data_IF_358701026060
#
_entry.id   IF_358701026060
#
_cell.length_a   1.000
_cell.length_b   1.000
_cell.length_c   1.000
_cell.angle_alpha   90.00
_cell.angle_beta   90.00
_cell.angle_gamma   90.00
#
_symmetry.space_group_name_H-M   'P 1'
#
loop_
_entity.id
_entity.type
_entity.pdbx_description
1 polymer ?
#
# COMPACT_ATOMS: atom_id res chain seq x y z
N UNK A 1 7.56 10.97 -17.31
CA UNK A 1 6.97 10.35 -15.99
C UNK A 1 5.74 10.38 -15.39
N UNK A 2 4.47 9.66 -15.66
CA UNK A 2 3.57 10.49 -14.92
C UNK A 2 3.53 9.34 -13.63
N UNK A 3 4.00 9.81 -12.49
CA UNK A 3 4.11 9.20 -11.56
C UNK A 3 2.89 8.63 -10.54
N UNK A 4 1.78 9.35 -10.91
CA UNK A 4 0.73 8.83 -10.40
C UNK A 4 0.22 7.25 -11.45
N UNK A 5 0.41 7.53 -12.26
CA UNK A 5 -0.22 6.48 -12.96
C UNK A 5 1.05 4.95 -12.90
N UNK A 6 2.49 5.60 -12.12
CA UNK A 6 3.32 4.62 -12.00
C UNK A 6 3.13 3.71 -10.80
N UNK A 7 2.26 4.49 -9.94
CA UNK A 7 1.96 3.93 -8.22
C UNK A 7 0.74 3.57 -8.75
N UNK A 8 -0.39 3.84 -9.44
CA UNK A 8 -1.84 3.71 -9.73
C UNK A 8 -1.34 1.59 -10.02
N UNK A 9 -0.92 1.65 -10.66
CA UNK A 9 -0.10 0.11 -11.58
C UNK A 9 0.70 -0.61 -10.75
N UNK A 10 1.28 0.22 -9.50
CA UNK A 10 2.06 -0.58 -8.51
C UNK A 10 0.82 -1.08 -7.84
N UNK A 11 0.28 -0.39 -7.23
CA UNK A 11 -1.13 -0.66 -6.31
C UNK A 11 -1.99 -1.99 -6.83
N UNK A 12 -2.26 -1.60 -8.53
CA UNK A 12 -3.49 -2.93 -8.77
C UNK A 12 -2.29 -4.62 -9.03
N UNK A 13 -0.90 -4.41 -9.22
CA UNK A 13 -0.43 -5.53 -8.81
C UNK A 13 -0.26 -5.99 -7.63
N UNK A 14 -0.51 -4.63 -6.51
CA UNK A 14 -0.72 -5.22 -5.07
C UNK A 14 -2.20 -6.35 -4.51
N UNK A 15 -3.41 -5.07 -5.75
CA UNK A 15 -4.11 -6.09 -5.53
C UNK A 15 -4.36 -7.40 -5.95
N UNK A 16 -3.88 -7.41 -7.16
CA UNK A 16 -3.67 -8.67 -7.74
C UNK A 16 -2.94 -10.22 -7.46
N UNK A 17 -1.79 -9.74 -6.50
CA UNK A 17 -1.19 -10.47 -5.75
C UNK A 17 0.45 -10.69 -6.69
N UNK A 18 0.20 -9.74 -7.65
CA UNK A 18 1.51 -10.05 -8.60
C UNK A 18 2.63 -9.24 -7.62
N UNK A 19 3.25 -10.31 -6.86
CA UNK A 19 4.61 -10.18 -5.65
C UNK A 19 5.63 -9.77 -6.67
N UNK A 20 6.07 -10.68 -7.91
CA UNK A 20 7.22 -10.15 -8.28
C UNK A 20 7.79 -8.92 -9.24
N UNK A 21 5.96 -8.39 -9.81
CA UNK A 21 5.80 -7.26 -10.67
C UNK A 21 6.24 -6.21 -9.49
N UNK A 22 5.75 -5.97 -8.94
CA UNK A 22 5.49 -4.65 -7.57
C UNK A 22 6.96 -4.92 -7.27
N UNK A 23 7.88 -5.64 -6.72
CA UNK A 23 8.97 -6.05 -5.90
C UNK A 23 10.30 -5.24 -7.58
N UNK A 24 10.23 -5.71 -8.36
CA UNK A 24 10.59 -5.49 -9.87
C UNK A 24 10.49 -3.38 -10.08
N UNK A 25 9.31 -3.27 -8.97
CA UNK A 25 9.37 -1.70 -9.38
C UNK A 25 10.03 -0.68 -8.06
N UNK A 26 10.52 -1.57 -6.91
CA UNK A 26 11.47 -1.38 -6.18
C UNK A 26 12.57 -0.98 -6.53
N UNK A 27 13.13 0.08 -5.30
CA UNK A 27 14.93 0.20 -5.52
C UNK A 27 15.28 -0.56 -4.79
N UNK A 28 16.58 -1.28 -4.91
CA UNK A 28 17.37 -1.69 -3.94
C UNK A 28 17.37 -1.08 -2.45
N UNK A 29 17.35 -1.74 -1.46
CA UNK A 29 17.17 -1.26 -0.28
C UNK A 29 16.18 -0.66 0.29
N UNK A 30 14.84 -0.42 -0.43
CA UNK A 30 13.61 0.52 -0.51
C UNK A 30 13.12 0.14 0.99
N UNK A 31 12.33 1.05 1.44
CA UNK A 31 11.73 0.97 2.83
C UNK A 31 10.56 0.82 2.84
N UNK A 32 9.70 0.21 3.61
CA UNK A 32 8.00 -0.64 3.35
C UNK A 32 7.60 -0.46 5.15
N UNK A 33 7.23 0.98 5.33
CA UNK A 33 6.46 1.03 6.71
C UNK A 33 4.75 1.13 6.76
N UNK A 34 4.59 0.30 7.63
CA UNK A 34 2.73 -0.20 7.61
C UNK A 34 2.17 0.14 9.12
N UNK A 35 1.53 0.66 8.80
CA UNK A 35 0.45 1.28 10.68
C UNK A 35 1.68 0.45 11.96
N UNK A 36 1.71 1.49 12.70
CA UNK A 36 2.17 1.27 14.10
C UNK A 36 3.92 1.28 13.57
N UNK A 37 3.99 1.81 12.58
CA UNK A 37 5.72 1.52 12.63
C UNK A 37 6.43 0.49 12.06
N UNK A 38 5.71 -0.57 11.48
CA UNK A 38 5.79 -1.91 11.11
C UNK A 38 6.72 -1.91 9.92
N UNK A 39 8.01 -2.29 9.92
CA UNK A 39 9.04 -2.27 8.73
C UNK A 39 8.99 -3.68 8.13
N UNK A 40 8.84 -3.53 6.92
CA UNK A 40 9.37 -4.55 6.08
C UNK A 40 10.66 -4.61 4.57
N UNK A 41 11.09 -5.89 4.79
CA UNK A 41 12.38 -5.63 3.65
C UNK A 41 12.06 -5.70 2.44
N UNK A 42 10.93 -6.27 2.06
CA UNK A 42 10.12 -7.06 0.32
C UNK A 42 8.85 -7.26 0.44
N UNK A 43 8.18 -6.58 -0.35
CA UNK A 43 6.40 -7.07 -0.68
C UNK A 43 6.51 -8.74 -0.13
N UNK A 44 7.11 -9.20 -0.50
CA UNK A 44 6.96 -10.78 -0.10
C UNK A 44 6.32 -10.81 1.49
N UNK A 45 7.60 -10.24 2.29
CA UNK A 45 7.02 -9.85 4.02
C UNK A 45 5.76 -9.30 4.60
N UNK A 46 5.19 -8.46 3.65
CA UNK A 46 4.25 -7.54 3.75
C UNK A 46 3.06 -8.12 3.12
N UNK A 47 3.38 -9.08 2.34
CA UNK A 47 2.27 -10.02 1.70
C UNK A 47 2.02 -11.33 3.02
N UNK A 48 2.92 -11.70 3.31
CA UNK A 48 2.47 -12.73 4.35
C UNK A 48 2.50 -12.02 5.46
N UNK A 49 2.70 -11.05 6.37
CA UNK A 49 1.92 -9.91 7.30
C UNK A 49 0.88 -10.21 6.84
N UNK A 50 -0.18 -9.74 6.05
CA UNK A 50 -1.08 -9.88 5.46
C UNK A 50 -2.05 -10.72 5.42
N UNK A 51 -1.64 -11.81 5.42
CA UNK A 51 -2.07 -13.20 4.98
C UNK A 51 -2.61 -13.85 7.28
N UNK A 52 -2.17 -12.76 7.48
CA UNK A 52 -2.17 -13.63 9.28
C UNK A 52 -3.62 -11.64 9.80
N UNK A 53 -4.33 -11.06 8.67
CA UNK A 53 -4.66 -9.89 9.24
C UNK A 53 -6.12 -9.57 8.57
N UNK A 54 -6.36 -10.33 7.26
CA UNK A 54 -7.44 -10.54 6.70
C UNK A 54 -7.38 -11.45 5.20
N UNK A 55 -8.46 -11.93 4.50
CA UNK A 55 -9.00 -12.55 3.88
C UNK A 55 -8.43 -11.78 2.36
N UNK A 56 -8.55 -10.37 2.57
CA UNK A 56 -8.62 -9.92 0.86
C UNK A 56 -8.85 -8.44 1.13
N UNK A 57 -8.12 -7.64 0.47
CA UNK A 57 -8.29 -6.15 0.62
C UNK A 57 -7.99 -5.55 -0.60
N UNK A 58 -8.98 -4.48 -0.85
CA UNK A 58 -9.00 -3.85 -2.18
C UNK A 58 -9.05 -1.96 -1.83
N UNK A 59 -8.64 -0.83 -2.78
CA UNK A 59 -8.89 -0.22 -3.18
C UNK A 59 -9.59 0.44 -3.75
N UNK A 60 -10.37 1.34 -3.19
CA UNK A 60 -10.90 2.18 -3.78
C UNK A 60 -10.13 3.77 -4.08
N UNK A 61 -9.08 4.24 -4.61
CA UNK A 61 -8.50 5.10 -5.33
C UNK A 61 -8.39 6.45 -5.48
N UNK A 62 -9.22 7.07 -4.76
CA UNK A 62 -9.56 8.25 -5.27
C UNK A 62 -8.97 9.32 -6.08
N UNK A 63 -7.67 9.87 -5.26
CA UNK A 63 -7.17 10.69 -6.04
C UNK A 63 -5.62 10.46 -5.48
N UNK A 64 -4.85 11.00 -6.19
CA UNK A 64 -3.12 11.26 -6.08
C UNK A 64 -2.74 12.24 -6.16
N UNK A 65 -1.68 12.93 -5.12
CA UNK A 65 -1.21 14.18 -5.18
C UNK A 65 0.16 14.04 -5.68
N UNK A 66 0.79 14.78 -6.11
CA UNK A 66 2.13 14.56 -6.67
C UNK A 66 3.08 15.96 -6.37
N UNK A 67 4.02 15.76 -5.53
CA UNK A 67 5.09 16.26 -5.61
C UNK A 67 6.49 16.31 -6.03
N UNK A 68 7.52 17.14 -6.68
CA UNK A 68 8.90 16.90 -6.79
C UNK A 68 9.65 17.93 -5.86
N UNK A 69 10.76 17.13 -5.07
CA UNK A 69 11.75 17.58 -4.67
C UNK A 69 12.90 17.18 -4.91
N UNK A 70 13.71 18.03 -5.72
CA UNK A 70 14.79 17.78 -5.99
C UNK A 70 14.81 16.18 -6.97
N UNK A 71 15.85 15.47 -6.87
CA UNK A 71 15.64 14.00 -7.33
C UNK A 71 14.34 13.11 -7.27
N UNK A 72 14.03 13.91 -6.10
CA UNK A 72 13.28 12.71 -5.60
C UNK A 72 11.46 12.79 -6.19
N UNK A 73 10.48 12.21 -6.87
CA UNK A 73 9.08 12.29 -6.92
C UNK A 73 8.11 12.00 -5.53
N UNK A 74 7.26 12.17 -4.68
CA UNK A 74 6.69 12.01 -3.65
C UNK A 74 5.03 11.95 -4.73
N UNK A 75 4.52 10.41 -4.35
CA UNK A 75 3.13 10.33 -5.05
C UNK A 75 2.44 10.05 -3.81
N UNK A 76 1.14 10.98 -3.12
CA UNK A 76 0.28 10.38 -2.43
C UNK A 76 -1.26 9.59 -2.83
N UNK A 77 -1.73 8.26 -2.40
CA UNK A 77 -2.08 7.62 -2.47
C UNK A 77 -3.42 8.36 -1.25
N UNK A 78 -4.85 8.46 -1.96
CA UNK A 78 -5.88 8.74 -0.79
C UNK A 78 -6.80 8.16 -1.34
N UNK A 79 -7.85 7.21 -0.40
CA UNK A 79 -8.97 6.83 -0.73
C UNK A 79 -9.54 5.41 0.47
N UNK A 80 -10.42 4.90 0.44
CA UNK A 80 -10.64 3.89 1.25
C UNK A 80 -10.62 2.10 0.76
N UNK A 81 -10.25 1.63 1.70
CA UNK A 81 -10.02 0.07 1.44
C UNK A 81 -11.46 -0.69 2.02
N UNK A 82 -11.94 -1.25 1.04
CA UNK A 82 -12.69 -2.25 1.53
C UNK A 82 -12.34 -3.94 1.03
N UNK A 83 -13.08 -4.75 2.00
CA UNK A 83 -12.48 -6.39 1.64
C UNK A 83 -13.28 -7.18 2.82
N UNK A 84 -12.80 -8.15 2.88
CA UNK A 84 -13.05 -9.24 3.92
C UNK A 84 -12.06 -9.85 5.16
N UNK A 85 -12.48 -10.01 6.34
CA UNK A 85 -11.94 -9.65 7.79
C UNK A 85 -11.46 -11.67 7.54
N UNK A 86 -10.64 -12.23 8.52
CA UNK A 86 -10.51 -13.56 8.52
C UNK A 86 -11.67 -13.94 9.08
N UNK A 87 -12.68 -13.93 9.69
CA UNK A 87 -13.73 -14.32 9.57
C UNK A 87 -14.94 -14.32 8.55
N UNK A 88 -14.55 -14.16 7.18
CA UNK A 88 -15.42 -13.89 6.29
C UNK A 88 -16.18 -12.68 6.31
N UNK A 89 -16.29 -11.57 7.26
CA UNK A 89 -17.19 -10.62 6.94
C UNK A 89 -16.92 -9.31 6.64
N UNK A 90 -17.46 -8.94 5.50
CA UNK A 90 -17.13 -7.62 4.52
C UNK A 90 -16.92 -6.47 5.43
N UNK A 91 -16.20 -5.34 5.06
CA UNK A 91 -15.85 -4.52 5.62
C UNK A 91 -15.49 -3.25 4.29
N UNK A 92 -16.04 -1.93 4.68
CA UNK A 92 -15.85 -0.97 3.19
C UNK A 92 -16.03 0.56 4.25
N UNK A 93 -15.25 1.58 3.75
CA UNK A 93 -14.89 2.90 3.57
C UNK A 93 -14.30 2.98 4.59
N UNK A 94 -13.10 2.04 4.79
CA UNK A 94 -12.11 2.17 5.57
C UNK A 94 -11.04 3.37 5.08
N UNK A 95 -10.21 4.38 5.74
CA UNK A 95 -9.66 5.28 5.38
C UNK A 95 -8.05 5.17 4.86
N UNK A 96 -7.57 5.08 3.80
CA UNK A 96 -6.18 4.74 4.02
C UNK A 96 -5.28 6.51 3.14
N UNK A 97 -4.31 6.51 3.51
CA UNK A 97 -3.19 7.44 2.61
C UNK A 97 -1.89 6.74 2.52
N UNK A 98 -1.70 6.25 1.42
CA UNK A 98 -0.13 5.86 0.96
C UNK A 98 0.75 6.73 0.62
N UNK A 99 1.94 6.93 0.91
CA UNK A 99 2.57 7.60 0.27
C UNK A 99 4.11 7.10 0.12
N UNK A 100 4.52 7.37 -1.20
CA UNK A 100 5.93 6.70 -2.21
C UNK A 100 6.23 7.60 -2.82
N UNK A 101 7.76 7.22 -2.14
CA UNK A 101 8.79 8.28 -2.97
C UNK A 101 9.76 7.39 -4.06
N UNK A 102 9.71 8.44 -4.91
CA UNK A 102 9.69 7.97 -6.24
C UNK A 102 11.55 8.59 -6.84
N UNK A 103 12.26 7.52 -6.99
CA UNK A 103 13.56 8.16 -7.11
C UNK A 103 14.32 7.46 -8.77
N UNK A 104 14.84 7.74 -9.67
CA UNK A 104 15.69 7.02 -10.95
C UNK A 104 14.63 6.81 -11.39
N UNK A 105 13.24 6.33 -11.49
CA UNK A 105 11.90 5.38 -11.83
C UNK A 105 11.91 4.54 -10.88
N UNK A 106 12.25 4.73 -9.59
CA UNK A 106 11.98 3.19 -8.68
C UNK A 106 11.62 3.72 -7.60
N UNK A 107 10.80 2.90 -6.74
CA UNK A 107 10.17 3.07 -5.56
C UNK A 107 11.14 2.88 -4.36
N UNK A 108 11.57 4.32 -3.55
CA UNK A 108 12.35 3.78 -2.83
C UNK A 108 12.17 3.38 -1.63
N UNK A 109 10.94 4.22 -1.72
CA UNK A 109 10.19 4.69 0.03
C UNK A 109 8.49 3.81 -0.29
N UNK A 110 7.49 3.41 0.86
CA UNK A 110 6.47 2.90 0.54
C UNK A 110 5.99 3.58 2.06
N UNK A 111 5.28 4.08 2.63
CA UNK A 111 4.74 4.48 4.07
C UNK A 111 3.15 4.35 3.76
N UNK A 112 2.65 3.32 4.77
CA UNK A 112 1.47 3.45 4.93
C UNK A 112 0.74 3.64 6.25
N UNK A 113 -0.46 4.26 5.96
CA UNK A 113 -1.44 4.53 7.22
C UNK A 113 -2.81 4.30 6.93
N UNK A 114 -3.79 3.73 7.70
CA UNK A 114 -5.07 3.16 7.58
C UNK A 114 -6.03 3.20 8.94
N UNK A 115 -7.03 3.30 8.73
CA UNK A 115 -7.73 2.91 10.12
C UNK A 115 -8.12 1.22 10.27
N UNK A 116 -7.74 0.64 10.02
CA UNK A 116 -8.42 -0.37 9.76
C UNK A 116 -8.15 -0.93 11.31
N UNK A 117 -6.82 -0.83 12.23
CA UNK A 117 -7.39 -1.11 13.73
C UNK A 117 -8.26 -0.23 14.19
N UNK A 118 -8.57 1.23 14.38
CA UNK A 118 -9.45 2.10 14.57
C UNK A 118 -10.87 1.49 14.06
N UNK A 119 -11.21 1.21 13.07
CA UNK A 119 -12.51 0.56 13.16
C UNK A 119 -12.83 -0.80 13.88
N UNK A 120 -12.02 -1.34 14.01
CA UNK A 120 -12.53 -2.98 14.68
C UNK A 120 -12.79 -3.65 13.20
N UNK A 121 -12.91 -3.40 12.18
CA UNK A 121 -13.14 -4.38 11.54
C UNK A 121 -12.27 -5.79 11.04
N UNK A 122 -11.34 -5.73 11.61
CA UNK A 122 -10.21 -6.70 11.41
C UNK A 122 -10.22 -7.24 12.63
N UNK A 123 -11.37 -7.40 14.19
CA UNK A 123 -11.46 -8.45 14.70
C UNK A 123 -12.14 -9.16 14.74
N UNK A 124 -11.70 -10.57 15.17
CA UNK A 124 -12.39 -11.66 15.07
C UNK A 124 -12.89 -12.30 16.20
N UNK A 125 -14.06 -12.59 16.47
CA UNK A 125 -14.64 -13.05 17.32
C UNK A 125 -15.36 -14.13 17.29
#
# INVERSE_FOLDING_TARGET
>A
MDAAALIDKFLQFGEDRKIEEMQAMMAPQSRIEFPGGKLFSTQTEMVTNAKGRYTWIKKHRDRYFVGVNGDQTTVTSIGTLYGENLAGVPFDGIRYVDVFVIENGLIKEQMVWNDLCESGVLDVK
#
